data_IF_699539659770
#
_entry.id   IF_699539659770
#
_cell.length_a   1.000
_cell.length_b   1.000
_cell.length_c   1.000
_cell.angle_alpha   90.00
_cell.angle_beta   90.00
_cell.angle_gamma   90.00
#
_symmetry.space_group_name_H-M   'P 1'
#
loop_
_entity.id
_entity.type
_entity.pdbx_description
1 polymer ?
#
# COMPACT_ATOMS: atom_id res chain seq x y z
N UNK A 1 -4.53 7.27 16.96
CA UNK A 1 -5.53 7.69 15.69
C UNK A 1 -5.90 9.13 15.36
N UNK A 2 -5.54 9.74 16.49
CA UNK A 2 -5.96 10.95 16.24
C UNK A 2 -5.15 11.89 14.92
N UNK A 3 -3.67 11.78 15.04
CA UNK A 3 -3.06 11.94 14.12
C UNK A 3 -3.06 11.48 12.63
N UNK A 4 -3.34 10.25 12.49
CA UNK A 4 -3.41 9.57 11.38
C UNK A 4 -4.38 9.95 10.51
N UNK A 5 -5.99 10.63 11.13
CA UNK A 5 -7.31 11.69 10.81
C UNK A 5 -7.06 12.91 10.68
N UNK A 6 -5.84 13.68 11.30
CA UNK A 6 -5.55 14.89 10.67
C UNK A 6 -4.28 14.86 9.61
N UNK A 7 -3.61 14.23 9.13
CA UNK A 7 -2.93 13.53 8.31
C UNK A 7 -3.84 13.39 6.66
N UNK A 8 -5.02 12.44 6.99
CA UNK A 8 -5.92 12.26 5.87
C UNK A 8 -6.73 13.29 5.55
N UNK A 9 -7.02 14.31 6.42
CA UNK A 9 -7.40 15.38 6.59
C UNK A 9 -6.56 16.73 5.53
N UNK A 10 -5.21 16.81 5.75
CA UNK A 10 -4.53 17.21 4.91
C UNK A 10 -3.82 16.77 3.73
N UNK A 11 -3.83 15.38 3.57
CA UNK A 11 -3.57 15.05 2.33
C UNK A 11 -5.10 14.95 1.20
N UNK A 12 -6.39 14.76 1.63
CA UNK A 12 -7.55 15.01 1.02
C UNK A 12 -7.65 16.52 0.59
N UNK A 13 -7.41 17.87 1.43
CA UNK A 13 -6.84 19.07 1.15
C UNK A 13 -5.75 19.27 0.18
N UNK A 14 -5.19 18.79 0.12
CA UNK A 14 -3.62 18.82 -1.01
C UNK A 14 -4.32 18.45 -2.18
N UNK A 15 -4.66 17.22 -2.00
CA UNK A 15 -5.85 16.63 -3.34
C UNK A 15 -6.64 17.40 -4.20
N UNK A 16 -8.07 17.86 -2.60
CA UNK A 16 -9.01 19.00 -3.76
C UNK A 16 -8.54 20.58 -3.73
N UNK A 17 -7.01 20.96 -3.53
CA UNK A 17 -6.40 22.04 -4.37
C UNK A 17 -6.44 21.79 -5.17
N UNK A 18 -6.27 21.05 -6.27
CA UNK A 18 -5.48 20.58 -7.72
C UNK A 18 -4.34 20.77 -8.41
N UNK A 19 -3.78 20.50 -9.31
CA UNK A 19 -2.66 21.05 -9.32
C UNK A 19 -3.03 22.17 -10.38
N UNK A 20 -2.27 23.58 -9.58
CA UNK A 20 -2.40 24.72 -9.84
C UNK A 20 -0.66 25.43 -10.01
N UNK A 21 -0.26 26.51 -11.22
CA UNK A 21 0.87 27.33 -10.85
C UNK A 21 1.73 27.65 -9.09
N UNK A 22 1.01 27.94 -8.46
CA UNK A 22 0.97 28.10 -7.11
C UNK A 22 1.56 26.84 -6.23
N UNK A 23 0.79 25.69 -6.74
CA UNK A 23 1.56 24.71 -6.03
C UNK A 23 2.47 23.72 -6.69
N UNK A 24 2.92 24.63 -8.02
CA UNK A 24 3.76 24.28 -8.31
C UNK A 24 5.60 24.45 -7.83
N UNK A 25 5.81 24.95 -7.60
CA UNK A 25 6.71 25.61 -6.75
C UNK A 25 7.12 24.92 -5.34
N UNK A 26 5.98 24.28 -4.80
CA UNK A 26 6.34 23.24 -4.11
C UNK A 26 6.59 22.10 -4.45
N UNK A 27 6.08 21.44 -5.73
CA UNK A 27 6.60 20.16 -6.00
C UNK A 27 6.98 19.13 -5.78
N UNK A 28 8.76 19.79 -5.94
CA UNK A 28 9.65 18.77 -5.14
C UNK A 28 9.91 18.36 -3.85
N UNK A 29 9.10 19.41 -2.53
CA UNK A 29 9.32 19.31 -1.57
C UNK A 29 8.16 18.70 -1.16
N UNK A 30 6.57 18.49 -1.80
CA UNK A 30 5.91 17.83 -1.77
C UNK A 30 6.32 15.87 -2.05
N UNK A 31 6.61 15.97 -3.24
CA UNK A 31 7.32 14.66 -3.56
C UNK A 31 7.96 14.26 -2.55
N UNK A 32 9.05 14.60 -1.97
CA UNK A 32 9.78 14.47 -0.98
C UNK A 32 8.86 13.49 0.00
N UNK A 33 8.16 14.62 0.65
CA UNK A 33 7.20 14.17 1.78
C UNK A 33 6.12 12.77 2.07
N UNK A 34 5.76 13.02 0.30
CA UNK A 34 4.98 12.03 0.71
C UNK A 34 4.91 10.90 0.23
N UNK A 35 6.61 10.98 -0.72
CA UNK A 35 7.45 9.49 -0.71
C UNK A 35 7.48 8.86 0.32
N UNK A 36 7.88 9.65 1.29
CA UNK A 36 8.31 8.84 2.97
C UNK A 36 7.32 8.50 3.28
N UNK A 37 5.52 9.76 3.37
CA UNK A 37 4.48 9.01 3.81
C UNK A 37 3.98 7.76 3.61
N UNK A 38 4.24 7.42 2.25
CA UNK A 38 3.86 6.37 1.63
C UNK A 38 4.39 5.03 2.33
N UNK A 39 5.98 5.14 2.87
CA UNK A 39 6.24 3.90 3.64
C UNK A 39 6.21 3.65 4.96
N UNK A 40 5.81 4.51 5.80
CA UNK A 40 5.46 5.13 7.12
C UNK A 40 3.73 5.03 7.41
N UNK A 41 2.74 5.20 6.65
CA UNK A 41 1.40 5.32 7.11
C UNK A 41 1.07 3.95 6.82
N UNK A 42 -0.48 4.51 7.36
CA UNK A 42 -1.48 3.95 7.12
C UNK A 42 -1.40 3.25 5.34
N UNK A 43 -2.78 2.13 5.19
CA UNK A 43 -3.42 2.38 4.26
C UNK A 43 -4.11 3.41 3.67
N UNK A 44 -5.20 4.04 4.30
CA UNK A 44 -5.34 5.49 3.76
C UNK A 44 -5.00 6.37 3.37
N UNK A 45 -3.78 6.90 4.10
CA UNK A 45 -3.11 7.69 3.96
C UNK A 45 -2.04 7.68 2.86
N UNK A 46 -1.47 6.28 2.66
CA UNK A 46 -0.85 5.67 1.47
C UNK A 46 -1.07 6.12 0.20
N UNK A 47 -2.58 5.72 0.03
CA UNK A 47 -3.57 5.59 -1.10
C UNK A 47 -3.31 6.85 -1.79
N UNK A 48 -3.95 8.01 -0.75
CA UNK A 48 -3.87 9.27 -0.73
C UNK A 48 -2.61 9.83 -1.20
N UNK A 49 -1.74 9.60 -0.63
CA UNK A 49 -0.23 9.99 -0.81
C UNK A 49 0.33 9.75 -2.38
N UNK A 50 0.15 8.15 -2.88
CA UNK A 50 0.26 7.66 -4.08
C UNK A 50 -0.61 8.19 -5.45
N UNK A 51 -1.52 8.64 -5.04
CA UNK A 51 -2.80 9.53 -5.97
C UNK A 51 -2.23 10.84 -5.71
N UNK A 52 -1.83 11.60 -5.02
CA UNK A 52 -1.44 13.16 -4.79
C UNK A 52 0.06 12.61 -6.00
N UNK A 53 0.91 12.12 -5.85
CA UNK A 53 2.12 12.05 -6.55
C UNK A 53 1.89 11.92 -7.73
N UNK A 54 1.12 10.88 -7.99
CA UNK A 54 0.63 10.76 -9.29
C UNK A 54 0.01 11.65 -10.17
N UNK A 55 -0.94 12.28 -9.73
CA UNK A 55 -1.65 13.72 -10.46
C UNK A 55 -0.46 14.62 -10.41
N UNK A 56 0.30 14.90 -9.12
CA UNK A 56 1.61 16.11 -9.43
C UNK A 56 2.72 15.72 -10.66
N UNK A 57 2.93 14.47 -11.09
CA UNK A 57 3.60 14.14 -11.84
C UNK A 57 3.12 14.27 -12.93
N UNK A 58 1.98 13.84 -13.13
CA UNK A 58 0.98 14.52 -14.38
C UNK A 58 1.22 15.56 -14.85
N UNK A 59 0.97 16.20 -13.74
CA UNK A 59 0.65 17.44 -14.36
C UNK A 59 1.87 18.87 -14.08
N UNK A 60 2.69 18.73 -13.22
CA UNK A 60 3.87 18.95 -13.38
C UNK A 60 5.16 18.62 -13.91
N UNK A 61 5.27 17.11 -14.40
CA UNK A 61 6.46 16.68 -14.70
C UNK A 61 7.46 17.04 -13.93
N UNK A 62 7.40 16.65 -12.43
CA UNK A 62 8.61 16.98 -11.54
C UNK A 62 9.99 16.50 -12.09
N UNK A 63 10.67 16.82 -12.38
CA UNK A 63 12.67 16.54 -12.26
C UNK A 63 12.49 15.03 -11.64
N UNK A 64 13.03 14.29 -12.11
CA UNK A 64 13.91 12.90 -11.68
C UNK A 64 14.54 13.43 -10.16
N UNK A 65 14.76 12.89 -9.21
CA UNK A 65 15.45 12.29 -8.23
C UNK A 65 15.70 10.79 -7.39
N UNK A 66 16.36 11.16 -6.64
CA UNK A 66 17.09 9.95 -5.91
C UNK A 66 15.30 9.53 -5.01
N UNK A 67 14.21 9.65 -4.90
CA UNK A 67 13.74 9.48 -3.97
C UNK A 67 12.36 8.98 -4.56
N UNK A 68 12.68 8.99 -6.39
CA UNK A 68 11.55 8.22 -7.29
C UNK A 68 12.16 6.93 -7.13
N UNK A 69 13.44 6.50 -7.28
CA UNK A 69 14.48 5.37 -7.13
C UNK A 69 14.24 5.06 -5.94
N UNK A 70 14.18 5.60 -5.05
CA UNK A 70 13.79 4.84 -3.50
C UNK A 70 12.36 4.82 -3.55
N UNK A 71 11.60 5.20 -4.09
CA UNK A 71 9.72 4.55 -3.68
C UNK A 71 9.81 3.50 -4.95
N UNK A 72 10.35 3.21 -5.92
CA UNK A 72 10.36 1.82 -6.43
C UNK A 72 10.72 0.61 -6.10
N UNK A 73 12.00 1.20 -5.22
CA UNK A 73 13.12 -0.08 -4.27
C UNK A 73 11.95 -0.38 -3.08
N UNK A 74 11.46 0.79 -2.34
CA UNK A 74 10.46 0.71 -1.53
C UNK A 74 9.10 -0.64 -2.26
N UNK A 75 8.92 -0.26 -3.36
CA UNK A 75 7.59 -1.21 -3.85
C UNK A 75 7.98 -3.04 -4.23
N UNK A 76 9.50 -2.52 -4.94
CA UNK A 76 10.04 -3.75 -4.95
C UNK A 76 10.16 -4.83 -3.86
N UNK A 77 10.53 -4.02 -2.41
CA UNK A 77 10.86 -4.87 -1.42
C UNK A 77 9.44 -5.27 -0.62
N UNK A 78 8.43 -4.09 -0.78
CA UNK A 78 6.97 -4.78 -0.30
C UNK A 78 6.70 -5.90 -1.27
N UNK A 79 6.59 -6.31 -2.82
CA UNK A 79 6.41 -7.50 -3.93
C UNK A 79 6.93 -8.44 -2.62
N UNK A 80 8.15 -8.56 -3.05
CA UNK A 80 8.80 -9.55 -2.09
C UNK A 80 8.74 -10.37 -0.72
N UNK A 81 7.89 -9.40 0.29
CA UNK A 81 7.62 -9.90 1.40
C UNK A 81 6.35 -10.34 0.90
N UNK A 82 5.30 -10.17 0.09
CA UNK A 82 3.89 -11.01 0.11
C UNK A 82 4.06 -12.10 0.48
N UNK A 83 5.08 -13.08 -0.45
CA UNK A 83 4.90 -14.63 0.25
C UNK A 83 5.61 -15.20 1.91
N UNK A 84 5.81 -14.30 2.27
CA UNK A 84 6.21 -14.46 3.73
C UNK A 84 4.56 -14.06 4.55
N UNK A 85 3.98 -12.94 3.81
CA UNK A 85 2.86 -12.67 4.37
C UNK A 85 1.79 -13.49 4.42
N UNK A 86 1.48 -14.17 3.16
CA UNK A 86 0.71 -14.97 3.12
C UNK A 86 1.36 -16.44 3.81
N UNK A 87 2.27 -17.08 3.95
CA UNK A 87 2.48 -18.20 4.37
C UNK A 87 2.72 -18.47 5.59
N UNK A 88 3.44 -17.51 6.09
CA UNK A 88 3.98 -17.36 7.68
C UNK A 88 2.98 -16.69 8.53
N UNK A 89 2.35 -15.76 7.93
CA UNK A 89 1.57 -14.49 8.60
C UNK A 89 0.14 -14.94 8.88
N UNK A 90 -0.19 -15.95 7.85
CA UNK A 90 -1.20 -16.34 7.66
C UNK A 90 -2.41 -15.37 7.36
N UNK A 91 -2.14 -14.66 6.17
CA UNK A 91 -2.69 -13.07 5.44
C UNK A 91 -3.84 -13.01 5.54
N UNK A 92 -4.71 -14.49 5.22
CA UNK A 92 -6.01 -14.38 4.93
C UNK A 92 -7.08 -14.82 6.17
N UNK A 93 -6.49 -15.39 7.00
CA UNK A 93 -7.05 -15.84 8.35
C UNK A 93 -7.29 -14.02 9.38
N UNK A 94 -8.76 -13.82 8.81
CA UNK A 94 -9.36 -12.74 9.90
C UNK A 94 -9.34 -13.35 11.26
N UNK A 95 -8.24 -13.21 12.17
CA UNK A 95 -8.66 -13.19 13.72
C UNK A 95 -9.13 -12.06 14.02
N UNK A 96 -10.05 -12.53 14.92
CA UNK A 96 -10.55 -11.09 15.74
C UNK A 96 -9.62 -10.86 17.25
N UNK A 97 -8.94 -9.73 16.80
CA UNK A 97 -7.54 -9.37 17.52
C UNK A 97 -8.27 -8.66 19.01
N UNK A 98 -7.57 -8.97 19.77
CA UNK A 98 -8.22 -9.19 21.30
C UNK A 98 -7.13 -8.82 22.17
N UNK A 99 -7.50 -7.46 22.74
CA UNK A 99 -5.95 -6.34 23.06
C UNK A 99 -6.07 -6.44 24.43
N UNK A 100 -5.01 -6.70 25.58
CA UNK A 100 -4.79 -6.91 26.65
C UNK A 100 -4.97 -5.51 27.32
N UNK A 101 -4.23 -4.29 26.15
CA UNK A 101 -3.94 -2.90 26.52
C UNK A 101 -4.25 -2.10 26.09
N UNK A 102 -3.98 -0.84 25.53
CA UNK A 102 -3.73 0.24 24.82
C UNK A 102 -2.45 0.50 24.80
N UNK A 103 -1.62 -0.06 25.36
CA UNK A 103 0.05 -0.03 24.83
C UNK A 103 0.63 -0.11 23.73
N UNK A 104 1.38 1.38 23.00
CA UNK A 104 2.18 1.31 22.20
C UNK A 104 2.66 -0.41 21.20
N UNK A 105 3.43 -0.89 22.14
CA UNK A 105 3.59 -2.48 22.16
C UNK A 105 2.90 -3.30 21.58
N UNK A 106 1.73 -3.23 21.86
CA UNK A 106 0.64 -3.99 21.74
C UNK A 106 0.02 -4.00 20.65
N UNK A 107 -0.07 -2.72 20.44
CA UNK A 107 -0.98 -1.99 18.57
C UNK A 107 0.25 -2.72 18.13
N UNK A 108 1.60 -2.41 18.14
CA UNK A 108 2.79 -2.69 16.93
C UNK A 108 2.68 -4.25 16.76
N UNK A 109 2.25 -5.28 17.73
CA UNK A 109 2.39 -6.41 17.76
C UNK A 109 1.37 -6.86 16.24
N UNK A 110 0.33 -6.13 17.13
CA UNK A 110 -1.15 -6.29 16.33
C UNK A 110 -1.28 -5.50 14.52
N UNK A 111 -0.64 -5.10 14.41
CA UNK A 111 -0.51 -4.25 13.24
C UNK A 111 0.85 -5.16 12.32
N UNK A 112 1.84 -5.75 13.08
CA UNK A 112 2.68 -6.44 12.40
C UNK A 112 1.94 -8.35 11.56
N UNK A 113 0.66 -8.20 12.15
CA UNK A 113 -0.15 -9.19 11.65
C UNK A 113 -1.68 -8.43 10.98
N UNK A 114 -1.63 -7.29 10.81
CA UNK A 114 -3.16 -6.89 10.26
C UNK A 114 -2.69 -6.68 8.96
N UNK A 115 -3.54 -7.21 8.25
CA UNK A 115 -3.86 -7.39 6.63
C UNK A 115 -4.64 -6.32 5.87
N UNK A 116 -5.89 -6.09 6.82
CA UNK A 116 -6.95 -5.46 6.38
C UNK A 116 -7.74 -5.00 7.79
N UNK A 117 -8.20 -3.64 7.48
CA UNK A 117 -9.25 -2.95 8.54
C UNK A 117 -10.08 -4.29 9.40
N UNK A 118 -9.73 -4.28 10.61
CA UNK A 118 -9.73 -5.24 11.75
C UNK A 118 -10.68 -4.36 13.34
N UNK A 119 -11.95 -4.96 13.59
CA UNK A 119 -12.32 -4.17 14.80
C UNK A 119 -10.88 -4.99 15.74
N UNK A 120 -10.60 -4.22 16.74
CA UNK A 120 -10.18 -4.64 18.53
C UNK A 120 -10.73 -4.16 19.08
N UNK A 121 -11.18 -5.53 20.20
CA UNK A 121 -11.43 -5.37 21.43
C UNK A 121 -10.99 -4.93 22.43
N UNK A 122 -11.17 -3.92 23.39
CA UNK A 122 -10.55 -3.94 24.59
C UNK A 122 -10.96 -4.70 25.69
N UNK A 123 -10.61 -5.05 26.99
CA UNK A 123 -10.82 -6.24 27.96
C UNK A 123 -12.33 -5.31 28.65
N UNK A 124 -13.44 -5.68 28.97
CA UNK A 124 -14.21 -4.55 29.77
C UNK A 124 -13.88 -4.02 30.87
N UNK A 125 -13.56 -2.68 31.09
CA UNK A 125 -13.12 -1.69 32.25
C UNK A 125 -14.16 -2.32 32.84
N UNK A 126 -14.25 -2.60 34.79
CA UNK A 126 -14.76 -2.71 35.28
C UNK A 126 -15.55 -1.90 36.41
N UNK A 127 -16.50 -1.12 35.66
CA UNK A 127 -17.26 0.34 36.14
C UNK A 127 -18.86 0.01 35.55
N UNK A 128 -19.67 -0.47 36.47
CA UNK A 128 -20.77 -0.59 36.18
C UNK A 128 -21.92 -1.02 35.23
N UNK A 129 -23.17 -1.07 35.33
CA UNK A 129 -24.16 -2.25 34.34
C UNK A 129 -24.55 -1.26 33.36
N UNK A 130 -24.08 -2.19 32.13
CA UNK A 130 -24.14 -1.37 30.81
C UNK A 130 -22.93 -1.53 29.91
N UNK A 131 -21.91 -2.60 30.49
CA UNK A 131 -20.40 -2.64 29.71
C UNK A 131 -20.49 -2.35 28.32
N UNK A 132 -19.93 -1.44 27.82
CA UNK A 132 -20.13 -1.35 26.43
C UNK A 132 -18.69 -1.51 26.28
N UNK A 133 -18.40 -2.58 25.69
CA UNK A 133 -16.71 -3.02 24.83
C UNK A 133 -16.79 -2.24 24.10
N UNK A 134 -15.49 -0.87 24.41
CA UNK A 134 -14.66 -0.52 23.81
C UNK A 134 -13.94 -0.88 22.69
N UNK A 135 -14.10 -0.30 21.69
CA UNK A 135 -13.48 -1.04 20.25
C UNK A 135 -13.41 0.27 19.22
N UNK A 136 -11.65 -0.35 19.13
CA UNK A 136 -11.43 0.87 17.77
C UNK A 136 -11.09 0.11 16.26
N UNK A 137 -10.88 0.87 15.40
CA UNK A 137 -10.53 0.14 14.45
C UNK A 137 -8.89 0.04 13.85
N UNK A 138 -8.59 -1.38 13.56
CA UNK A 138 -7.17 -1.27 13.66
C UNK A 138 -6.71 -1.06 11.31
N UNK A 139 -6.36 -0.56 11.10
CA UNK A 139 -6.00 -0.47 10.05
C UNK A 139 -4.93 -0.68 9.17
N UNK A 140 -4.30 -1.51 8.43
CA UNK A 140 -3.13 -1.79 8.13
C UNK A 140 -2.17 -1.21 7.45
N UNK A 141 -0.77 -1.22 7.40
CA UNK A 141 0.10 -0.48 7.21
C UNK A 141 0.18 -0.52 5.54
N UNK A 142 0.36 0.60 4.61
CA UNK A 142 0.15 0.56 3.56
C UNK A 142 1.40 -0.70 2.88
N UNK A 143 2.48 -0.82 3.38
CA UNK A 143 3.12 -1.38 3.51
C UNK A 143 2.68 -3.23 3.34
N UNK A 144 1.54 -3.65 4.03
CA UNK A 144 0.81 -4.92 4.18
C UNK A 144 -0.45 -4.40 3.10
N UNK A 145 -0.54 -4.02 2.93
CA UNK A 145 -1.73 -3.72 2.20
C UNK A 145 -2.09 -3.87 0.51
N UNK A 146 -3.02 -5.02 0.21
CA UNK A 146 -2.78 -5.34 -1.25
C UNK A 146 -3.98 -4.21 -2.01
N UNK A 147 -4.43 -3.21 -1.20
CA UNK A 147 -5.50 -2.35 -1.86
C UNK A 147 -4.24 -1.19 -2.32
N UNK A 148 -3.19 -0.99 -1.35
CA UNK A 148 -2.06 -0.10 -2.02
C UNK A 148 -1.31 -0.78 -3.30
N UNK A 149 -0.96 -1.72 -2.82
CA UNK A 149 -0.60 -2.89 -3.81
C UNK A 149 -0.84 -2.74 -5.67
N UNK A 150 -2.65 -2.67 -5.34
CA UNK A 150 -3.28 -2.72 -6.67
C UNK A 150 -3.24 -1.47 -7.22
N UNK A 151 -2.93 -0.14 -6.54
CA UNK A 151 -2.71 0.97 -7.44
C UNK A 151 -1.45 1.37 -7.20
N UNK A 152 0.29 0.25 -6.88
CA UNK A 152 1.22 0.58 -7.62
C UNK A 152 1.59 0.43 -9.27
N UNK A 153 0.63 -0.56 -9.39
CA UNK A 153 0.82 -0.50 -11.44
C UNK A 153 0.49 0.81 -12.11
N UNK A 154 -0.33 1.04 -11.79
CA UNK A 154 -0.91 2.52 -12.29
C UNK A 154 -0.17 3.98 -12.10
N UNK A 155 0.69 3.87 -10.88
CA UNK A 155 1.57 4.61 -10.49
C UNK A 155 2.67 4.22 -10.76
N UNK A 156 3.34 3.17 -11.13
CA UNK A 156 4.35 3.25 -11.80
C UNK A 156 4.47 3.57 -13.21
N UNK A 157 3.17 2.98 -14.10
CA UNK A 157 3.05 3.38 -15.56
C UNK A 157 3.36 4.76 -15.85
N UNK A 158 2.80 6.06 -14.10
CA UNK A 158 3.16 7.42 -14.67
C UNK A 158 4.31 8.00 -14.23
N UNK A 159 5.12 7.17 -13.85
CA UNK A 159 6.51 7.58 -13.13
C UNK A 159 7.57 7.13 -14.60
N UNK A 160 7.30 5.58 -14.85
CA UNK A 160 8.04 5.50 -16.81
C UNK A 160 7.76 6.36 -17.62
N UNK A 161 6.14 6.89 -17.79
CA UNK A 161 5.97 7.73 -18.80
C UNK A 161 6.70 8.72 -18.92
N UNK A 162 6.83 9.23 -17.78
CA UNK A 162 7.59 10.86 -17.49
C UNK A 162 9.42 10.41 -17.21
N UNK A 163 9.84 9.47 -16.73
CA UNK A 163 11.02 9.45 -16.18
C UNK A 163 11.81 8.21 -17.14
N UNK A 164 11.12 7.73 -18.66
CA UNK A 164 11.73 6.13 -19.24
C UNK A 164 13.43 6.53 -18.80
N UNK A 165 13.79 7.13 -19.51
CA UNK A 165 15.82 6.99 -19.92
C UNK A 165 16.33 6.55 -18.45
N UNK A 166 15.75 7.51 -16.86
CA UNK A 166 15.80 6.97 -15.77
C UNK A 166 15.85 5.52 -15.34
N UNK A 167 14.84 5.03 -15.41
CA UNK A 167 14.41 4.14 -14.85
C UNK A 167 14.57 2.83 -15.65
N UNK A 168 14.96 2.97 -16.78
CA UNK A 168 15.14 1.97 -17.50
C UNK A 168 16.13 0.45 -16.62
N UNK A 169 16.66 0.52 -15.75
CA UNK A 169 17.21 -0.54 -15.05
C UNK A 169 16.58 -0.81 -13.94
N UNK A 170 15.60 0.08 -13.28
CA UNK A 170 15.00 -0.70 -12.39
C UNK A 170 13.56 -1.11 -13.09
N UNK A 171 13.30 -0.77 -14.22
CA UNK A 171 12.06 -1.55 -15.07
C UNK A 171 12.17 -3.22 -15.01
N UNK A 172 13.15 -3.88 -15.37
CA UNK A 172 13.45 -5.19 -15.05
C UNK A 172 13.11 -5.60 -14.11
N UNK A 173 13.57 -4.94 -12.95
CA UNK A 173 14.21 -6.19 -11.34
C UNK A 173 12.11 -5.70 -10.87
N UNK A 174 11.36 -4.50 -11.30
CA UNK A 174 10.23 -3.87 -10.55
C UNK A 174 9.32 -5.49 -11.13
N UNK A 175 9.25 -5.18 -12.76
CA UNK A 175 8.87 -6.55 -13.86
C UNK A 175 9.24 -7.82 -13.24
N UNK A 176 9.98 -8.46 -12.27
CA UNK A 176 10.40 -9.70 -12.13
C UNK A 176 9.49 -9.51 -10.20
N UNK A 177 9.93 -8.49 -9.53
CA UNK A 177 9.25 -8.54 -8.38
C UNK A 177 7.15 -9.00 -8.63
N UNK A 178 7.03 -8.36 -9.58
CA UNK A 178 5.26 -8.23 -10.33
C UNK A 178 4.88 -9.54 -10.85
N UNK A 179 6.20 -10.32 -11.41
CA UNK A 179 6.35 -12.15 -11.98
C UNK A 179 5.65 -12.97 -11.00
N UNK A 180 6.81 -12.22 -9.79
CA UNK A 180 6.61 -13.36 -8.72
C UNK A 180 5.60 -12.89 -7.67
N UNK A 181 4.71 -12.08 -7.95
CA UNK A 181 3.86 -12.00 -7.36
C UNK A 181 2.38 -12.00 -7.92
N UNK A 182 2.69 -12.19 -9.04
CA UNK A 182 1.64 -12.79 -10.00
C UNK A 182 1.15 -14.29 -9.78
N UNK A 183 1.92 -15.14 -9.15
CA UNK A 183 2.17 -16.58 -9.24
C UNK A 183 1.61 -17.09 -7.81
N UNK A 184 1.82 -15.92 -6.96
CA UNK A 184 1.30 -16.38 -5.64
C UNK A 184 -0.43 -16.95 -5.51
N UNK A 185 -0.43 -17.98 -4.71
CA UNK A 185 -1.56 -18.35 -4.62
C UNK A 185 -1.98 -17.85 -3.52
N UNK A 186 -3.44 -18.56 -2.86
CA UNK A 186 -4.00 -18.46 -1.59
C UNK A 186 -3.60 -20.08 -1.55
N UNK A 187 -2.93 -20.63 0.00
CA UNK A 187 -2.80 -21.85 0.36
C UNK A 187 -4.25 -22.16 0.65
N UNK A 188 -4.41 -23.47 0.42
CA UNK A 188 -5.41 -24.46 0.43
C UNK A 188 -6.04 -24.23 2.13
N UNK A 189 -4.85 -24.49 2.90
CA UNK A 189 -5.45 -24.50 4.48
C UNK A 189 -6.24 -22.91 4.90
N UNK A 190 -5.70 -22.28 4.37
CA UNK A 190 -6.25 -20.89 4.36
C UNK A 190 -7.50 -20.97 3.97
N UNK A 191 -8.21 -21.07 2.89
CA UNK A 191 -9.31 -20.95 2.30
C UNK A 191 -10.26 -21.38 2.77
N UNK A 192 -9.90 -22.86 3.10
CA UNK A 192 -11.14 -24.06 4.12
C UNK A 192 -10.87 -23.42 5.86
N UNK A 193 -10.32 -22.20 6.30
CA UNK A 193 -9.86 -21.91 7.29
C UNK A 193 -11.50 -21.35 7.75
N UNK A 194 -11.75 -21.31 9.19
CA UNK A 194 -13.24 -20.69 9.40
C UNK A 194 -13.18 -19.38 9.78
N UNK A 195 -11.71 -18.56 10.03
CA UNK A 195 -11.24 -17.37 10.08
C UNK A 195 -10.94 -16.48 8.14
N UNK A 196 -11.17 -17.35 7.29
CA UNK A 196 -11.25 -17.04 5.80
C UNK A 196 -11.98 -15.39 5.27
N UNK A 197 -11.29 -14.76 4.84
CA UNK A 197 -11.61 -13.30 4.53
C UNK A 197 -11.13 -13.63 3.04
N UNK A 198 -13.15 -13.74 2.61
CA UNK A 198 -13.48 -13.67 0.90
C UNK A 198 -12.81 -11.98 0.83
N UNK A 199 -13.31 -11.44 1.83
CA UNK A 199 -12.86 -9.66 0.87
C UNK A 199 -11.53 -9.80 0.55
N UNK A 200 -10.61 -10.29 1.49
CA UNK A 200 -9.29 -9.78 1.76
C UNK A 200 -8.75 -10.35 0.26
N UNK A 201 -9.15 -11.87 -0.32
CA UNK A 201 -8.74 -12.54 -0.79
C UNK A 201 -9.43 -11.97 -2.20
N UNK A 202 -10.30 -11.30 -2.43
CA UNK A 202 -10.91 -10.31 -3.92
C UNK A 202 -10.32 -9.31 -3.90
N UNK A 203 -9.79 -8.51 -3.05
CA UNK A 203 -8.96 -7.19 -3.03
C UNK A 203 -7.53 -7.79 -3.68
N UNK A 204 -6.91 -8.89 -2.97
CA UNK A 204 -5.58 -9.68 -3.46
C UNK A 204 -5.35 -10.52 -4.85
N UNK A 205 -6.87 -10.81 -5.78
CA UNK A 205 -6.85 -11.28 -6.65
C UNK A 205 -7.01 -9.92 -7.48
N UNK A 206 -7.57 -9.05 -7.77
CA UNK A 206 -7.63 -7.44 -7.80
C UNK A 206 -6.59 -6.93 -8.62
N UNK A 207 -5.80 -6.64 -6.96
CA UNK A 207 -4.19 -6.70 -6.99
C UNK A 207 -3.47 -7.41 -7.89
N UNK A 208 -3.49 -8.58 -8.17
CA UNK A 208 -2.78 -9.78 -9.30
C UNK A 208 -3.39 -9.00 -10.74
N UNK A 209 -4.85 -8.67 -10.61
CA UNK A 209 -5.14 -8.24 -12.26
C UNK A 209 -4.65 -7.25 -12.41
N UNK A 210 -4.35 -5.77 -11.59
CA UNK A 210 -3.67 -4.66 -12.08
C UNK A 210 -2.05 -5.07 -12.49
N UNK A 211 -1.37 -5.29 -11.73
CA UNK A 211 0.19 -5.92 -11.84
C UNK A 211 -0.07 -6.43 -13.73
N UNK A 212 -0.96 -7.55 -13.88
CA UNK A 212 -0.80 -8.15 -15.04
C UNK A 212 -1.13 -7.28 -16.33
N UNK A 213 -2.17 -6.57 -16.22
CA UNK A 213 -2.37 -5.26 -16.82
C UNK A 213 -1.27 -4.17 -17.22
N UNK A 214 0.01 -4.52 -15.94
CA UNK A 214 1.03 -3.34 -16.22
C UNK A 214 1.78 -4.28 -17.20
N UNK A 215 2.20 -5.37 -16.64
CA UNK A 215 3.60 -6.34 -17.60
C UNK A 215 2.98 -6.73 -18.64
N UNK A 216 1.71 -6.83 -19.03
CA UNK A 216 1.16 -6.68 -20.47
C UNK A 216 1.51 -4.88 -21.45
N UNK A 217 1.61 -4.08 -20.35
CA UNK A 217 1.80 -2.63 -20.51
C UNK A 217 3.32 -2.45 -21.19
N UNK A 218 4.07 -3.17 -20.45
CA UNK A 218 5.37 -3.04 -20.19
C UNK A 218 5.82 -3.94 -21.83
N UNK A 219 4.97 -5.09 -21.45
CA UNK A 219 5.80 -6.35 -23.09
C UNK A 219 5.25 -5.40 -24.78
N UNK A 220 3.96 -4.54 -24.64
CA UNK A 220 4.02 -3.74 -25.61
C UNK A 220 4.60 -2.56 -26.08
N UNK A 221 5.14 -2.14 -25.39
CA UNK A 221 6.03 -0.91 -25.23
C UNK A 221 7.33 -0.91 -25.42
N UNK A 222 8.02 -2.08 -24.88
CA UNK A 222 9.15 -2.75 -25.08
C UNK A 222 9.64 -3.66 -25.85
N UNK A 223 10.05 -3.31 -27.10
CA UNK A 223 11.17 -3.88 -27.91
C UNK A 223 12.38 -5.09 -27.03
N UNK A 224 11.81 -4.97 -25.79
CA UNK A 224 13.04 -5.17 -24.79
C UNK A 224 12.92 -6.73 -24.26
N UNK A 225 11.65 -7.08 -24.63
CA UNK A 225 11.84 -8.77 -23.89
C UNK A 225 11.81 -9.86 -25.08
N UNK A 226 12.12 -9.56 -26.49
CA UNK A 226 12.71 -10.56 -27.42
C UNK A 226 14.12 -10.87 -27.42
N UNK A 227 14.33 -10.82 -26.00
CA UNK A 227 15.88 -11.34 -25.36
C UNK A 227 15.84 -11.84 -24.13
N UNK A 228 14.83 -12.66 -23.66
CA UNK A 228 14.96 -13.37 -22.80
C UNK A 228 14.76 -14.98 -23.34
#
# INVERSE_FOLDING_TARGET
LSFQQLRKLVLELILRMSCNETMKQYGRILLSQLIKLIQVENEENALLAIKIIGEHQRAFKIPYSQEISAIINFFKTVYREMPQHITNRRMFEQRNLRQSSMEDSDIESSLQNCFTSSVVYLPESSSGDGAQRDAYSLIPRGSQSVKVLSEVPMFLIILFQIHRNNLQSELVEIASALVQYMILSIPVDQRTSASFSSSLADEFYNSQMRALTFLGYIASRSNVICGL
#
